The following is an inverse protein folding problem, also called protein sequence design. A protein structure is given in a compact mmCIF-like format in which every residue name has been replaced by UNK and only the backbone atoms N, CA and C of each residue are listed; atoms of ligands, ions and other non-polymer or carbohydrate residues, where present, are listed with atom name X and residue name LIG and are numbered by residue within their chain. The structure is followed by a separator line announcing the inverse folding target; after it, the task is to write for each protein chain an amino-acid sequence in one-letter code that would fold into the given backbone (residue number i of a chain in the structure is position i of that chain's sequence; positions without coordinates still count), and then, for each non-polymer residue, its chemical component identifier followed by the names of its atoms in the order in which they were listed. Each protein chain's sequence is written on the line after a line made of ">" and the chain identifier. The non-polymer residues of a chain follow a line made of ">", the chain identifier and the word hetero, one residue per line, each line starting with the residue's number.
data_IF_127683775164
#
_entry.id   IF_127683775164
#
_cell.length_a   1.000
_cell.length_b   1.000
_cell.length_c   1.000
_cell.angle_alpha   90.00
_cell.angle_beta   90.00
_cell.angle_gamma   90.00
#
_symmetry.space_group_name_H-M   'P 1'
#
loop_
_entity.id
_entity.type
_entity.pdbx_description
1 polymer ?
#
# COMPACT_ATOMS: atom_id res chain seq x y z
N UNK A 1 -3.87 54.51 -5.56
CA UNK A 1 -3.63 53.07 -5.14
C UNK A 1 -4.57 52.91 -4.27
N UNK A 2 -5.62 52.36 -4.89
CA UNK A 2 -7.33 51.88 -3.89
C UNK A 2 -6.37 51.39 -2.45
N UNK A 3 -7.29 51.48 -1.37
CA UNK A 3 -7.08 50.50 -0.40
C UNK A 3 -7.51 49.19 -0.50
N UNK A 4 -8.59 48.90 -1.06
CA UNK A 4 -8.95 47.96 -1.39
C UNK A 4 -8.38 46.90 -2.18
N UNK A 5 -7.28 47.52 -3.18
CA UNK A 5 -6.55 46.36 -4.02
C UNK A 5 -5.56 46.01 -3.23
N UNK A 6 -4.92 47.11 -1.82
CA UNK A 6 -3.94 46.51 -1.20
C UNK A 6 -4.46 45.61 -0.41
N UNK A 7 -5.44 45.51 0.32
CA UNK A 7 -6.03 44.37 1.20
C UNK A 7 -6.38 43.49 0.52
N UNK A 8 -6.63 43.23 -0.79
CA UNK A 8 -7.02 42.18 -1.63
C UNK A 8 -5.85 41.23 -1.71
N UNK A 9 -4.64 42.28 -2.36
CA UNK A 9 -3.04 41.89 -2.28
C UNK A 9 -2.96 40.81 -1.25
N UNK A 10 -2.93 41.83 -0.02
CA UNK A 10 -2.59 41.23 1.41
C UNK A 10 -3.02 39.56 1.59
N UNK A 11 -4.09 39.70 1.63
CA UNK A 11 -5.21 38.44 2.00
C UNK A 11 -4.93 37.70 0.50
N UNK A 12 -4.77 37.43 -0.75
CA UNK A 12 -4.13 36.86 -2.00
C UNK A 12 -2.76 36.27 -1.32
N UNK A 13 -1.99 37.07 -0.72
CA UNK A 13 -0.60 36.50 -0.64
C UNK A 13 -0.68 35.73 0.94
N UNK A 14 -1.02 36.04 1.69
CA UNK A 14 -1.32 35.37 3.11
C UNK A 14 -2.01 34.10 2.52
N UNK A 15 -3.05 33.47 1.54
CA UNK A 15 -3.44 32.49 1.55
C UNK A 15 -2.65 31.51 0.55
N UNK A 16 -1.41 32.23 -0.38
CA UNK A 16 -0.69 31.68 -0.80
C UNK A 16 0.82 31.08 -0.09
N UNK A 17 1.05 31.80 0.98
CA UNK A 17 1.67 31.52 1.88
C UNK A 17 1.56 30.21 2.91
N UNK A 18 0.17 30.53 3.37
CA UNK A 18 -0.08 29.39 4.00
C UNK A 18 -0.40 28.25 3.88
N UNK A 19 -0.92 27.93 2.18
CA UNK A 19 -1.01 27.03 1.35
C UNK A 19 0.51 26.16 1.02
N UNK A 20 1.98 27.48 0.87
CA UNK A 20 3.36 26.45 0.64
C UNK A 20 3.34 25.72 1.49
N UNK A 21 3.30 26.62 3.05
CA UNK A 21 3.88 25.85 4.11
C UNK A 21 3.11 25.16 4.72
N UNK A 22 1.70 25.00 4.46
CA UNK A 22 1.02 23.73 4.44
C UNK A 22 1.08 22.18 3.65
N UNK A 23 1.64 22.51 2.14
CA UNK A 23 2.51 21.68 1.75
C UNK A 23 3.45 21.31 2.26
N UNK A 24 4.27 22.38 2.60
CA UNK A 24 6.16 22.31 2.93
C UNK A 24 5.77 21.10 4.16
N UNK A 25 4.99 21.29 5.03
CA UNK A 25 4.94 20.66 6.87
C UNK A 25 3.84 19.54 6.27
N UNK A 26 3.27 18.93 5.44
CA UNK A 26 2.26 17.88 4.99
C UNK A 26 3.31 16.33 5.67
N UNK A 27 4.14 16.01 5.63
CA UNK A 27 4.94 15.09 6.33
C UNK A 27 5.20 14.82 7.72
N UNK A 28 4.49 15.81 8.55
CA UNK A 28 4.41 15.71 9.52
C UNK A 28 3.38 14.94 10.11
N UNK A 29 1.99 14.89 9.27
CA UNK A 29 0.87 14.24 9.68
C UNK A 29 1.32 12.67 9.25
N UNK A 30 2.39 12.45 8.51
CA UNK A 30 2.62 10.80 8.29
C UNK A 30 3.97 10.57 9.38
N UNK A 31 4.73 11.79 9.67
CA UNK A 31 5.37 11.11 10.47
C UNK A 31 4.67 10.76 11.97
N UNK A 32 3.61 11.84 12.46
CA UNK A 32 3.02 11.82 13.52
C UNK A 32 2.38 10.44 13.83
N UNK A 33 1.54 10.14 12.58
CA UNK A 33 0.87 8.85 12.21
C UNK A 33 1.45 7.62 12.70
N UNK A 34 3.58 7.17 11.81
CA UNK A 34 4.27 6.27 12.12
C UNK A 34 4.38 6.23 13.82
N UNK A 35 4.62 7.99 14.69
CA UNK A 35 4.87 7.74 15.73
C UNK A 35 3.72 6.93 16.39
N UNK A 36 1.97 7.30 16.24
CA UNK A 36 1.24 6.68 16.65
C UNK A 36 1.22 5.04 16.75
N UNK A 37 1.61 4.44 15.80
CA UNK A 37 1.75 3.07 15.38
C UNK A 37 2.61 2.47 15.95
N UNK A 38 3.85 3.15 16.09
CA UNK A 38 5.61 2.32 16.42
C UNK A 38 4.96 2.42 18.01
N UNK A 39 4.23 3.95 18.63
CA UNK A 39 3.78 3.76 20.28
C UNK A 39 2.66 2.60 20.64
N UNK A 40 2.14 2.17 19.76
CA UNK A 40 1.16 1.12 19.95
C UNK A 40 -0.09 1.79 20.40
N UNK A 41 -0.04 3.33 20.31
CA UNK A 41 -1.25 3.93 20.81
C UNK A 41 -2.64 3.54 19.90
N UNK A 42 -2.85 3.35 19.05
CA UNK A 42 -4.50 2.37 18.25
C UNK A 42 -4.80 1.71 19.68
N UNK A 43 -3.52 0.79 19.52
CA UNK A 43 -4.15 -0.70 19.98
C UNK A 43 -4.39 -0.48 21.74
N UNK A 44 -3.34 0.58 22.45
CA UNK A 44 -3.85 1.04 23.69
C UNK A 44 -5.05 1.26 24.55
N UNK A 45 -5.68 2.53 23.26
CA UNK A 45 -7.19 3.15 23.40
C UNK A 45 -7.64 1.51 23.06
N UNK A 46 -8.11 0.99 22.07
CA UNK A 46 -8.70 -0.24 21.32
C UNK A 46 -8.76 -1.22 23.09
N UNK A 47 -7.78 -1.46 23.34
CA UNK A 47 -7.74 -2.49 24.80
C UNK A 47 -8.37 -1.98 25.93
N UNK A 48 -8.33 -0.58 26.41
CA UNK A 48 -9.02 -0.05 27.49
C UNK A 48 -10.58 -0.11 27.31
N UNK A 49 -11.43 -0.15 25.59
CA UNK A 49 -12.32 -0.58 25.64
C UNK A 49 -13.57 0.82 25.89
N UNK A 50 -13.06 1.72 26.07
CA UNK A 50 -13.94 2.60 26.47
C UNK A 50 -13.04 3.91 26.59
N UNK A 51 -13.69 5.11 26.54
CA UNK A 51 -12.69 6.51 25.97
C UNK A 51 -11.38 6.76 27.17
N UNK A 52 -10.61 7.24 26.57
CA UNK A 52 -9.15 6.79 27.60
C UNK A 52 -8.68 8.48 27.57
N UNK A 53 -8.56 8.57 29.08
CA UNK A 53 -7.95 9.37 29.23
C UNK A 53 -6.27 9.99 28.74
N UNK A 54 -5.90 10.75 28.64
CA UNK A 54 -4.50 11.47 27.87
C UNK A 54 -3.35 10.78 29.56
N UNK A 55 -3.76 10.95 30.60
CA UNK A 55 -3.09 10.54 31.43
C UNK A 55 -2.87 8.84 31.51
N UNK A 56 -4.52 8.24 31.00
CA UNK A 56 -4.50 6.86 31.22
C UNK A 56 -3.41 6.20 29.82
N UNK A 57 -3.66 6.90 28.43
CA UNK A 57 -3.28 6.64 27.48
C UNK A 57 -1.32 6.82 27.86
N UNK A 58 -1.10 8.00 28.28
CA UNK A 58 0.73 8.40 29.20
C UNK A 58 1.16 7.11 29.96
N UNK A 59 0.18 6.66 31.09
CA UNK A 59 0.50 5.52 31.90
C UNK A 59 0.49 4.10 31.15
N UNK A 60 -0.20 3.99 30.07
CA UNK A 60 -0.34 2.25 29.11
C UNK A 60 1.15 2.20 27.79
N UNK A 61 1.82 3.49 28.03
CA UNK A 61 3.02 3.87 26.89
C UNK A 61 3.97 3.39 27.32
N UNK A 62 4.86 2.94 26.59
CA UNK A 62 6.82 2.25 26.99
C UNK A 62 7.15 3.79 26.37
N UNK A 63 7.17 4.59 26.98
CA UNK A 63 8.12 5.83 27.00
C UNK A 63 8.89 6.49 28.30
N UNK A 64 10.09 6.89 27.82
CA UNK A 64 10.54 7.84 28.93
C UNK A 64 9.62 9.16 29.55
N UNK A 65 10.00 8.93 30.99
CA UNK A 65 9.25 10.29 31.87
C UNK A 65 9.47 11.29 30.97
N UNK A 66 10.55 11.94 30.68
CA UNK A 66 10.91 13.15 29.73
C UNK A 66 10.09 13.54 28.48
N UNK A 67 9.43 12.55 28.00
CA UNK A 67 9.00 12.43 26.12
C UNK A 67 7.22 12.47 27.00
N UNK A 68 6.65 12.23 27.92
CA UNK A 68 5.21 11.95 28.17
C UNK A 68 4.16 13.24 28.15
N UNK A 69 4.98 14.70 27.89
CA UNK A 69 4.92 15.99 27.75
C UNK A 69 4.45 16.05 26.37
N UNK A 70 4.91 15.27 25.17
CA UNK A 70 5.04 15.58 23.39
C UNK A 70 3.56 14.75 23.39
N UNK A 71 2.86 13.69 23.90
CA UNK A 71 1.72 13.19 24.04
C UNK A 71 0.34 13.42 23.48
N UNK A 72 0.32 14.73 24.42
CA UNK A 72 -0.79 15.31 24.21
C UNK A 72 -0.59 16.18 23.18
N UNK A 73 0.41 16.71 22.29
CA UNK A 73 0.71 17.31 21.46
C UNK A 73 0.52 16.46 19.96
N UNK A 74 1.13 15.05 20.65
CA UNK A 74 0.68 13.95 19.23
C UNK A 74 -0.55 14.09 19.24
N UNK A 75 -1.44 13.74 20.16
CA UNK A 75 -3.04 13.36 19.87
C UNK A 75 -3.46 14.41 19.47
N UNK A 76 -3.31 16.11 19.82
CA UNK A 76 -3.74 16.68 19.31
C UNK A 76 -3.67 16.53 17.37
N UNK A 77 -2.38 16.51 16.70
CA UNK A 77 -2.65 16.50 15.24
C UNK A 77 -3.16 15.28 14.75
N UNK A 78 -3.28 14.21 15.59
CA UNK A 78 -3.60 12.98 15.37
C UNK A 78 -5.47 12.97 15.12
N UNK A 79 -5.77 13.88 16.21
CA UNK A 79 -7.13 14.03 16.26
C UNK A 79 -7.59 14.97 15.25
N UNK A 80 -6.68 15.86 14.76
CA UNK A 80 -7.04 16.98 13.76
C UNK A 80 -6.91 16.34 12.70
N UNK A 81 -6.13 15.45 12.63
CA UNK A 81 -6.43 14.73 11.56
C UNK A 81 -6.87 12.87 10.73
N UNK A 82 -7.71 13.47 11.76
CA UNK A 82 -9.22 12.26 11.98
C UNK A 82 -8.83 11.11 12.42
N UNK A 83 -7.85 10.55 12.62
CA UNK A 83 -7.37 9.16 14.03
C UNK A 83 -8.47 9.16 14.74
N UNK A 84 -8.63 10.03 15.48
CA UNK A 84 -8.95 10.23 17.00
C UNK A 84 -9.86 11.22 17.08
N UNK A 85 -11.30 10.88 17.95
CA UNK A 85 -12.18 11.35 18.17
C UNK A 85 -12.02 11.94 19.71
N UNK A 86 -12.32 13.52 20.21
CA UNK A 86 -12.19 14.11 21.32
C UNK A 86 -13.67 14.00 21.74
N UNK A 87 -13.84 13.06 23.45
CA UNK A 87 -14.41 13.30 24.46
C UNK A 87 -14.30 14.32 25.19
N UNK A 88 -14.99 15.16 25.48
CA UNK A 88 -15.27 16.42 27.21
C UNK A 88 -15.77 14.60 27.74
N UNK A 89 -15.08 14.48 28.64
CA UNK A 89 -16.09 13.83 30.32
C UNK A 89 -16.84 15.16 30.86
N UNK A 90 -17.79 15.14 31.38
CA UNK A 90 -19.09 15.69 32.13
C UNK A 90 -18.39 17.04 32.29
N UNK A 91 -18.83 18.30 32.70
CA UNK A 91 -18.47 19.47 33.14
C UNK A 91 -17.71 19.27 34.68
N UNK A 92 -17.71 18.10 34.87
CA UNK A 92 -16.36 18.01 36.16
C UNK A 92 -15.00 17.36 36.06
N UNK A 93 -14.91 16.67 34.18
CA UNK A 93 -13.75 16.36 34.62
C UNK A 93 -13.00 17.52 33.73
N UNK A 94 -11.83 17.76 33.90
CA UNK A 94 -10.89 18.89 33.14
C UNK A 94 -10.09 17.72 32.32
N UNK A 95 -10.41 16.62 31.97
CA UNK A 95 -9.87 16.06 30.65
C UNK A 95 -9.82 15.32 29.96
N UNK A 96 -9.40 15.63 28.17
CA UNK A 96 -10.09 15.10 27.62
C UNK A 96 -9.85 13.62 27.21
N UNK A 97 -10.68 12.86 26.90
CA UNK A 97 -10.06 11.73 26.47
C UNK A 97 -10.58 11.47 24.92
N UNK A 98 -10.02 10.30 24.72
CA UNK A 98 -9.69 10.13 22.95
C UNK A 98 -10.78 8.43 22.73
N UNK A 99 -11.00 8.51 21.77
CA UNK A 99 -11.91 7.37 20.86
C UNK A 99 -11.04 7.25 19.33
N UNK A 100 -11.11 5.85 19.14
CA UNK A 100 -10.38 5.48 17.78
C UNK A 100 -11.89 5.98 16.48
N UNK A 101 -11.39 6.64 16.01
CA UNK A 101 -12.28 6.40 14.30
C UNK A 101 -12.02 5.23 13.57
N UNK A 102 -12.83 5.21 12.59
CA UNK A 102 -12.56 4.31 11.68
C UNK A 102 -11.45 4.06 10.97
N UNK A 103 -10.88 5.64 10.12
CA UNK A 103 -9.27 5.32 10.13
C UNK A 103 -8.33 5.23 11.10
N UNK A 104 -8.52 4.84 12.29
CA UNK A 104 -7.16 4.50 13.15
C UNK A 104 -7.65 3.13 13.48
N UNK A 105 -8.96 2.35 13.27
CA UNK A 105 -9.45 1.07 13.69
C UNK A 105 -8.53 0.03 13.00
N UNK A 106 -8.82 0.52 11.48
CA UNK A 106 -7.65 0.06 10.43
C UNK A 106 -6.34 -0.17 10.79
N UNK A 107 -5.58 0.36 11.68
CA UNK A 107 -4.61 0.47 12.46
C UNK A 107 -4.07 -0.19 13.52
N UNK A 108 -5.33 -1.33 14.16
CA UNK A 108 -4.93 -2.44 14.81
C UNK A 108 -4.16 -3.21 14.61
N UNK A 109 -3.27 -4.23 14.99
CA UNK A 109 -2.59 -5.55 14.87
C UNK A 109 -3.34 -6.16 14.48
N UNK A 110 -4.30 -6.00 15.00
CA UNK A 110 -5.21 -8.06 14.87
C UNK A 110 -6.58 -7.27 14.09
N UNK A 111 -6.37 -6.25 13.20
CA UNK A 111 -7.75 -5.67 12.17
C UNK A 111 -7.00 -6.84 11.24
N UNK A 112 -8.24 -7.22 10.45
CA UNK A 112 -8.38 -8.24 9.43
C UNK A 112 -7.74 -7.56 8.37
N UNK A 113 -7.93 -6.62 8.11
CA UNK A 113 -6.91 -5.51 6.83
C UNK A 113 -6.29 -4.38 7.59
N UNK A 114 -5.19 -4.79 8.37
CA UNK A 114 -4.32 -3.99 9.06
C UNK A 114 -3.22 -2.96 7.89
N UNK A 115 -3.39 -1.47 8.23
CA UNK A 115 -2.84 -0.85 7.30
C UNK A 115 -1.37 -0.55 8.13
N UNK A 116 -1.05 -0.67 9.47
CA UNK A 116 0.20 -0.71 9.68
C UNK A 116 1.31 -0.69 9.29
N UNK A 117 1.67 -1.76 8.36
CA UNK A 117 2.95 -2.22 7.69
C UNK A 117 3.21 -1.27 6.71
N UNK A 118 2.34 -0.50 6.32
CA UNK A 118 2.60 0.15 4.96
C UNK A 118 3.03 1.88 5.51
N UNK A 119 2.88 2.63 6.51
CA UNK A 119 3.28 3.72 7.15
C UNK A 119 4.98 2.99 7.46
N UNK A 120 5.30 1.76 7.98
CA UNK A 120 6.14 1.50 8.51
C UNK A 120 7.48 0.82 7.40
N UNK A 121 7.01 0.51 6.16
CA UNK A 121 7.85 0.25 5.02
C UNK A 121 8.23 2.11 4.53
N UNK A 122 7.27 2.46 4.27
CA UNK A 122 6.86 3.58 3.57
C UNK A 122 7.58 4.86 3.95
N UNK A 123 7.52 4.95 5.28
CA UNK A 123 8.35 5.81 6.23
C UNK A 123 9.97 5.59 6.99
N UNK A 124 10.24 4.36 6.37
CA UNK A 124 11.64 3.55 7.32
C UNK A 124 12.67 4.73 6.79
N UNK A 125 13.39 4.66 8.07
CA UNK A 125 14.47 5.79 7.02
C UNK A 125 15.18 5.49 5.91
N UNK A 126 15.54 4.29 5.76
CA UNK A 126 16.44 3.67 4.50
C UNK A 126 15.65 3.65 3.61
N UNK A 127 14.45 4.49 3.23
CA UNK A 127 13.42 4.76 2.18
C UNK A 127 13.43 6.37 2.13
N UNK A 128 13.57 6.84 3.36
CA UNK A 128 12.93 8.51 3.42
C UNK A 128 14.59 9.22 3.48
N UNK A 129 15.44 8.53 4.44
CA UNK A 129 16.66 9.37 4.37
C UNK A 129 17.53 9.54 2.72
N UNK A 130 17.40 10.67 2.35
CA UNK A 130 18.04 10.74 1.05
C UNK A 130 18.70 9.93 0.54
N UNK A 131 18.62 8.87 -0.42
CA UNK A 131 18.85 7.66 -1.61
C UNK A 131 18.85 8.82 -2.75
N UNK A 132 19.17 9.97 -2.40
CA UNK A 132 19.86 10.19 -3.85
C UNK A 132 20.72 9.81 -4.81
N UNK A 133 21.81 8.54 -3.51
CA UNK A 133 22.40 7.54 -3.58
C UNK A 133 22.05 6.77 -4.40
N UNK A 134 20.70 6.18 -4.01
CA UNK A 134 20.15 4.90 -4.91
C UNK A 134 19.53 5.10 -6.59
N UNK A 135 19.14 6.92 -6.92
CA UNK A 135 19.15 7.08 -8.12
C UNK A 135 20.39 7.70 -8.89
N UNK A 136 21.32 7.93 -8.40
CA UNK A 136 22.89 8.19 -8.82
C UNK A 136 23.66 7.19 -9.04
N UNK A 137 22.71 5.78 -8.34
CA UNK A 137 23.55 3.96 -8.85
C UNK A 137 22.41 3.44 -9.08
N UNK A 138 21.48 4.08 -9.74
CA UNK A 138 20.84 2.95 -10.76
C UNK A 138 19.90 1.80 -9.58
N UNK A 139 20.14 2.01 -8.23
CA UNK A 139 19.76 0.66 -6.96
C UNK A 139 18.56 0.72 -7.32
N UNK A 140 17.44 -0.23 -7.46
CA UNK A 140 16.39 -0.13 -7.54
C UNK A 140 15.56 -0.85 -5.98
N UNK A 141 14.22 -0.49 -5.68
CA UNK A 141 14.09 -1.01 -4.12
C UNK A 141 14.21 -2.60 -4.26
N UNK A 142 13.72 -3.34 -5.58
CA UNK A 142 14.57 -4.69 -4.74
C UNK A 142 15.56 -5.17 -4.68
N UNK A 143 16.85 -4.28 -5.10
CA UNK A 143 18.08 -4.59 -4.81
C UNK A 143 18.21 -4.00 -3.40
N UNK A 144 17.67 -2.99 -2.65
CA UNK A 144 17.57 -2.04 -1.07
C UNK A 144 16.88 -3.71 -0.45
N UNK A 145 15.80 -4.43 -0.40
CA UNK A 145 15.04 -5.33 -0.17
C UNK A 145 15.87 -6.91 0.00
N UNK A 146 16.70 -6.85 -1.11
CA UNK A 146 17.59 -7.89 -1.09
C UNK A 146 18.61 -7.94 -0.12
N UNK A 147 19.22 -6.66 0.23
CA UNK A 147 20.34 -6.18 1.09
C UNK A 147 19.79 -6.16 2.74
N UNK A 148 18.74 -5.75 2.60
CA UNK A 148 18.17 -5.29 4.13
C UNK A 148 16.80 -6.04 4.60
N UNK A 149 17.33 -7.14 5.62
CA UNK A 149 16.28 -8.50 5.15
C UNK A 149 15.02 -7.77 6.03
N UNK A 150 15.08 -6.41 6.84
CA UNK A 150 13.99 -5.33 7.80
C UNK A 150 13.07 -5.61 6.82
N UNK A 151 13.57 -4.20 6.01
CA UNK A 151 13.25 -4.09 4.80
C UNK A 151 12.15 -4.89 3.78
N UNK A 152 12.78 -5.51 3.53
CA UNK A 152 12.42 -6.86 2.80
C UNK A 152 10.82 -7.85 3.54
N UNK A 153 11.12 -7.93 5.03
CA UNK A 153 10.05 -8.57 5.39
C UNK A 153 8.83 -7.25 5.96
N UNK A 154 9.13 -6.05 6.37
CA UNK A 154 8.09 -5.25 6.55
C UNK A 154 7.51 -5.10 5.25
N UNK A 155 7.86 -4.93 3.95
CA UNK A 155 7.59 -4.66 2.47
C UNK A 155 6.61 -6.22 2.60
N UNK A 156 6.88 -7.25 2.67
CA UNK A 156 6.13 -8.66 2.60
C UNK A 156 4.83 -8.50 3.46
N UNK A 157 5.14 -7.99 4.50
CA UNK A 157 3.91 -7.48 5.22
C UNK A 157 3.19 -6.54 4.86
N UNK A 158 3.47 -5.81 4.20
CA UNK A 158 2.46 -4.46 3.77
C UNK A 158 2.39 -5.12 2.51
N UNK A 159 2.28 -6.29 1.77
CA UNK A 159 1.71 -6.34 0.60
C UNK A 159 0.74 -7.73 0.98
N UNK A 160 1.56 -8.56 1.73
CA UNK A 160 0.10 -9.49 2.67
C UNK A 160 -0.91 -8.96 2.72
N UNK A 161 -0.57 -7.60 3.95
CA UNK A 161 -1.96 -6.98 4.45
C UNK A 161 -3.16 -6.06 3.31
N UNK A 162 -2.67 -5.42 1.78
CA UNK A 162 -3.07 -5.28 1.02
C UNK A 162 -3.78 -6.50 0.17
N UNK A 163 -2.94 -6.83 -0.02
CA UNK A 163 -3.66 -8.71 -0.74
C UNK A 163 -4.57 -8.77 0.16
N UNK A 164 -4.85 -8.88 1.36
CA UNK A 164 -6.12 -9.86 2.03
C UNK A 164 -7.50 -8.24 1.91
N UNK A 165 -7.13 -7.44 1.45
CA UNK A 165 -8.45 -6.05 1.04
C UNK A 165 -8.52 -6.60 -0.20
N UNK A 166 -7.59 -6.81 -0.50
CA UNK A 166 -7.48 -6.80 -2.50
C UNK A 166 -8.42 -7.75 -2.76
N UNK A 167 -7.86 -8.86 -2.27
CA UNK A 167 -8.41 -10.64 -2.69
C UNK A 167 -10.09 -10.62 -1.99
N UNK A 168 -10.60 -9.87 -0.83
CA UNK A 168 -11.93 -9.93 -0.36
C UNK A 168 -12.54 -9.23 -1.72
N UNK A 169 -12.13 -7.85 -2.29
CA UNK A 169 -12.92 -7.40 -3.33
C UNK A 169 -12.65 -7.90 -4.90
N UNK A 170 -11.48 -8.31 -5.36
CA UNK A 170 -11.87 -9.36 -6.37
C UNK A 170 -12.73 -11.09 -6.37
N UNK A 171 -12.61 -11.19 -5.13
CA UNK A 171 -13.54 -12.49 -4.76
C UNK A 171 -15.00 -11.83 -5.35
N UNK A 172 -15.49 -11.41 -4.15
CA UNK A 172 -16.59 -10.74 -4.14
C UNK A 172 -17.47 -9.81 -5.74
N UNK A 173 -16.74 -8.74 -6.41
CA UNK A 173 -16.77 -8.33 -7.41
C UNK A 173 -16.67 -8.91 -8.75
N UNK A 174 -15.34 -9.34 -9.10
CA UNK A 174 -14.43 -10.27 -9.66
C UNK A 174 -14.82 -11.61 -10.28
N UNK A 175 -15.24 -12.55 -9.58
CA UNK A 175 -15.36 -13.58 -9.90
C UNK A 175 -15.22 -14.29 -10.99
N UNK A 176 -16.22 -13.48 -11.94
CA UNK A 176 -16.56 -13.88 -13.33
C UNK A 176 -15.33 -14.08 -14.07
N UNK A 177 -13.60 -13.92 -13.65
CA UNK A 177 -12.78 -13.85 -14.45
C UNK A 177 -12.32 -15.45 -13.84
N UNK A 178 -12.31 -15.88 -13.07
CA UNK A 178 -12.04 -17.56 -12.72
C UNK A 178 -12.78 -18.18 -13.17
N UNK A 179 -13.92 -18.30 -13.80
CA UNK A 179 -14.44 -19.35 -13.97
C UNK A 179 -14.28 -19.35 -15.00
N UNK A 180 -14.00 -21.23 -15.23
CA UNK A 180 -13.60 -22.23 -16.60
C UNK A 180 -12.52 -21.83 -16.88
N UNK A 181 -11.80 -21.47 -15.91
CA UNK A 181 -10.16 -21.76 -15.37
C UNK A 181 -9.75 -23.00 -14.93
N UNK A 182 -8.77 -24.07 -15.42
CA UNK A 182 -8.45 -25.20 -14.59
C UNK A 182 -7.30 -24.96 -14.15
N UNK A 183 -6.56 -23.82 -14.54
CA UNK A 183 -5.04 -23.69 -13.22
C UNK A 183 -4.41 -22.25 -13.65
N UNK A 184 -3.88 -21.47 -12.51
CA UNK A 184 -3.54 -20.21 -12.45
C UNK A 184 -2.03 -20.25 -11.81
N UNK A 185 -1.05 -18.92 -12.26
CA UNK A 185 0.00 -18.41 -11.92
C UNK A 185 0.30 -17.11 -11.45
N UNK A 186 0.01 -17.42 -9.91
CA UNK A 186 0.14 -15.42 -9.91
C UNK A 186 1.96 -15.36 -9.70
N UNK A 187 1.70 -14.65 -10.52
CA UNK A 187 3.53 -14.18 -10.87
C UNK A 187 3.80 -12.48 -9.84
N UNK A 188 4.45 -13.44 -9.39
CA UNK A 188 5.30 -11.91 -8.20
C UNK A 188 4.37 -12.30 -6.97
N UNK A 189 3.53 -13.35 -6.59
CA UNK A 189 2.72 -13.36 -5.80
C UNK A 189 3.13 -13.71 -3.83
N UNK A 190 4.39 -13.15 -3.82
CA UNK A 190 5.11 -13.14 -2.70
C UNK A 190 4.76 -14.44 -1.85
N UNK A 191 3.97 -13.50 -0.44
CA UNK A 191 3.38 -14.69 0.57
C UNK A 191 2.19 -15.66 -0.07
N UNK A 192 1.80 -15.84 -1.19
CA UNK A 192 1.06 -16.19 -1.84
C UNK A 192 -0.70 -15.64 -0.96
N UNK A 193 -1.00 -14.67 -0.64
CA UNK A 193 -2.18 -14.25 0.08
C UNK A 193 -3.38 -14.15 -0.72
N UNK A 194 -3.04 -13.57 -2.30
CA UNK A 194 -4.28 -13.32 -2.69
C UNK A 194 -4.48 -15.12 -3.80
N UNK A 195 -3.45 -15.40 -3.89
CA UNK A 195 -3.41 -17.06 -4.69
C UNK A 195 -4.43 -17.92 -3.74
N UNK A 196 -4.07 -17.90 -2.38
CA UNK A 196 -4.47 -18.81 -1.01
C UNK A 196 -6.10 -18.47 -1.27
N UNK A 197 -6.44 -17.44 -1.16
CA UNK A 197 -8.09 -16.86 -1.38
C UNK A 197 -8.81 -16.84 -2.41
N UNK A 198 -8.13 -17.35 -3.81
CA UNK A 198 -8.48 -17.69 -4.93
C UNK A 198 -9.01 -19.03 -4.89
N UNK A 199 -7.65 -19.92 -4.74
CA UNK A 199 -8.27 -21.44 -4.37
C UNK A 199 -8.83 -21.71 -3.56
N UNK A 200 -8.57 -20.98 -2.55
CA UNK A 200 -9.94 -21.22 -0.98
C UNK A 200 -11.53 -21.19 -1.61
N UNK A 201 -11.79 -20.10 -2.68
CA UNK A 201 -12.71 -19.76 -2.85
C UNK A 201 -13.00 -20.52 -4.44
N UNK A 202 -12.47 -20.72 -4.87
CA UNK A 202 -12.52 -22.21 -6.13
C UNK A 202 -11.87 -23.34 -6.06
N UNK A 203 -12.25 -24.02 -5.50
CA UNK A 203 -11.64 -25.13 -5.37
C UNK A 203 -10.92 -26.03 -6.33
N UNK A 204 -11.70 -26.02 -7.71
CA UNK A 204 -11.08 -26.64 -8.71
C UNK A 204 -10.01 -26.02 -9.40
N UNK A 205 -9.67 -24.90 -9.20
CA UNK A 205 -8.19 -23.84 -9.56
C UNK A 205 -7.42 -24.32 -9.11
N UNK A 206 -6.19 -25.00 -9.82
CA UNK A 206 -4.92 -25.38 -9.16
C UNK A 206 -4.18 -24.08 -9.02
N UNK A 207 -3.87 -23.61 -8.36
CA UNK A 207 -3.03 -22.45 -7.95
C UNK A 207 -1.81 -22.98 -7.94
N UNK A 208 -0.29 -22.08 -8.51
CA UNK A 208 0.51 -22.04 -7.73
C UNK A 208 1.27 -20.06 -7.38
N UNK A 209 2.09 -20.10 -6.71
CA UNK A 209 3.02 -18.69 -6.80
C UNK A 209 4.08 -18.75 -6.90
N UNK A 210 4.13 -17.72 -7.79
CA UNK A 210 5.53 -17.63 -8.74
C UNK A 210 6.45 -16.46 -8.16
N UNK A 211 7.42 -16.70 -7.70
CA UNK A 211 8.45 -15.50 -7.14
C UNK A 211 10.04 -15.67 -7.37
N UNK A 212 10.80 -14.84 -6.88
CA UNK A 212 11.90 -14.83 -7.13
C UNK A 212 12.42 -15.90 -5.72
N UNK A 213 13.60 -16.36 -6.00
CA UNK A 213 14.04 -17.52 -4.69
C UNK A 213 13.76 -16.82 -3.28
N UNK A 214 14.41 -15.71 -3.72
CA UNK A 214 14.38 -15.22 -1.64
C UNK A 214 13.19 -14.77 -0.99
N UNK A 215 12.03 -14.68 -1.97
CA UNK A 215 10.92 -14.13 -1.43
C UNK A 215 10.14 -15.46 -1.14
N UNK A 216 10.09 -16.75 -1.71
CA UNK A 216 9.55 -18.18 -1.86
C UNK A 216 10.51 -19.09 -0.89
N UNK A 217 11.54 -18.89 -0.73
CA UNK A 217 12.33 -19.74 0.21
C UNK A 217 11.64 -19.70 1.20
N UNK A 218 11.81 -21.12 1.88
CA UNK A 218 11.30 -21.08 3.07
C UNK A 218 9.68 -21.02 3.39
N UNK A 219 9.04 -20.79 2.25
CA UNK A 219 7.86 -20.77 2.72
C UNK A 219 6.98 -22.49 2.11
N UNK A 220 6.20 -22.68 2.56
CA UNK A 220 5.89 -23.87 2.86
C UNK A 220 4.09 -24.04 1.78
N UNK A 221 4.34 -24.59 0.90
CA UNK A 221 2.81 -25.02 0.03
C UNK A 221 1.60 -25.56 1.07
N UNK A 222 0.28 -25.34 0.54
CA UNK A 222 -0.42 -25.92 1.11
C UNK A 222 -1.06 -26.83 0.11
N UNK A 223 -2.16 -27.79 0.51
CA UNK A 223 -2.89 -28.73 -0.19
C UNK A 223 -3.13 -27.79 -1.60
N UNK A 224 -3.82 -26.63 -1.84
CA UNK A 224 -4.26 -25.52 -2.43
C UNK A 224 -3.47 -25.05 -3.02
N UNK A 225 -1.81 -24.84 -3.00
CA UNK A 225 -1.05 -23.84 -3.22
C UNK A 225 0.51 -24.42 -3.36
N UNK A 226 0.91 -24.44 -4.64
CA UNK A 226 2.46 -24.74 -4.69
C UNK A 226 3.47 -23.25 -5.08
N UNK A 227 4.93 -23.36 -4.42
CA UNK A 227 5.25 -22.67 -4.62
C UNK A 227 6.40 -22.57 -5.29
N UNK A 228 6.68 -21.22 -6.77
CA UNK A 228 7.62 -22.13 -7.40
C UNK A 228 8.60 -20.83 -7.67
N UNK A 229 10.14 -20.99 -7.91
CA UNK A 229 11.32 -20.35 -7.82
C UNK A 229 11.52 -19.90 -8.80
N UNK A 230 11.46 -18.59 -9.58
CA UNK A 230 12.23 -17.95 -10.69
C UNK A 230 11.83 -16.98 -11.13
N UNK A 231 12.72 -15.97 -12.32
CA UNK A 231 12.61 -15.06 -12.67
C UNK A 231 11.29 -14.87 -13.56
N UNK A 232 10.66 -13.82 -13.52
CA UNK A 232 9.47 -13.17 -14.48
C UNK A 232 10.14 -13.30 -16.23
N UNK A 233 11.39 -12.38 -15.85
CA UNK A 233 11.87 -12.26 -17.49
C UNK A 233 12.48 -13.38 -17.71
N UNK A 234 12.52 -14.13 -17.37
CA UNK A 234 13.10 -15.33 -18.17
C UNK A 234 12.41 -16.26 -18.62
N UNK A 235 11.83 -16.85 -17.59
CA UNK A 235 10.37 -18.33 -17.63
C UNK A 235 9.52 -17.93 -16.80
N UNK A 236 8.00 -17.64 -17.27
CA UNK A 236 6.97 -17.87 -16.24
C UNK A 236 6.44 -19.61 -16.74
N UNK A 237 6.21 -20.02 -15.54
CA UNK A 237 5.51 -21.65 -15.66
C UNK A 237 4.36 -21.62 -16.34
N UNK A 238 3.77 -22.79 -17.28
CA UNK A 238 2.95 -23.41 -18.08
C UNK A 238 1.81 -23.17 -17.39
N UNK A 239 0.82 -22.59 -17.58
CA UNK A 239 -0.34 -22.52 -17.16
C UNK A 239 -1.42 -21.73 -18.17
N UNK A 240 -3.00 -22.15 -17.43
CA UNK A 240 -4.37 -21.58 -18.80
C UNK A 240 -4.20 -20.20 -18.14
N UNK A 241 -3.75 -19.61 -17.48
CA UNK A 241 -3.68 -17.87 -16.77
C UNK A 241 -3.01 -17.64 -16.07
N UNK A 242 -2.83 -16.49 -16.49
CA UNK A 242 -1.41 -15.45 -15.61
C UNK A 242 -2.20 -14.50 -14.62
N UNK A 243 -1.61 -14.48 -13.58
CA UNK A 243 -2.46 -13.38 -12.84
C UNK A 243 -0.88 -12.65 -12.03
N UNK A 244 -0.86 -10.95 -12.34
CA UNK A 244 0.28 -9.98 -12.49
C UNK A 244 -0.54 -9.12 -11.19
N UNK A 245 -0.27 -9.39 -9.92
CA UNK A 245 -1.41 -8.03 -8.89
C UNK A 245 0.01 -7.07 -8.66
N UNK A 246 -0.21 -6.22 -8.86
CA UNK A 246 0.58 -4.94 -8.30
C UNK A 246 2.13 -5.57 -9.12
N UNK A 247 2.39 -5.47 -9.74
CA UNK A 247 3.41 -6.27 -10.97
C UNK A 247 4.21 -5.12 -11.76
N UNK A 248 2.95 -4.67 -12.81
CA UNK A 248 2.89 -4.54 -14.09
C UNK A 248 3.54 -2.61 -13.18
N UNK A 249 3.21 -1.92 -12.60
CA UNK A 249 3.63 -0.86 -11.94
C UNK A 249 4.57 -0.77 -11.53
N UNK A 250 5.49 -1.66 -11.19
CA UNK A 250 6.82 -1.62 -10.72
C UNK A 250 8.13 -1.36 -11.92
N UNK A 251 7.23 -1.54 -13.50
CA UNK A 251 8.39 -1.53 -14.42
C UNK A 251 8.09 -0.45 -15.25
N UNK A 252 9.25 -0.01 -16.02
CA UNK A 252 8.81 0.68 -17.45
C UNK A 252 7.97 0.05 -18.76
N UNK A 253 7.71 0.66 -19.41
CA UNK A 253 6.87 0.39 -20.59
C UNK A 253 7.34 -0.84 -21.62
N UNK A 254 8.54 -0.95 -21.65
CA UNK A 254 9.78 -1.60 -22.22
C UNK A 254 9.57 -2.82 -21.60
N UNK A 255 9.76 -2.68 -19.94
CA UNK A 255 9.82 -4.03 -19.94
C UNK A 255 8.70 -4.69 -19.20
N UNK A 256 7.72 -3.99 -19.18
CA UNK A 256 5.46 -4.65 -18.96
C UNK A 256 6.27 -5.18 -20.31
N UNK A 257 6.10 -5.02 -21.47
CA UNK A 257 6.21 -5.58 -22.97
C UNK A 257 6.54 -6.42 -22.76
N UNK A 258 7.84 -7.18 -22.09
CA UNK A 258 8.85 -8.20 -22.05
C UNK A 258 8.04 -8.77 -21.14
N UNK A 259 7.47 -8.64 -19.84
CA UNK A 259 6.72 -9.46 -18.95
C UNK A 259 6.03 -10.00 -19.63
N UNK A 260 4.71 -9.15 -20.36
CA UNK A 260 3.52 -9.48 -21.29
C UNK A 260 4.06 -10.18 -22.09
N UNK A 261 5.23 -10.53 -22.94
CA UNK A 261 5.34 -11.47 -24.06
C UNK A 261 6.09 -13.03 -23.19
N UNK A 262 6.48 -12.68 -22.69
CA UNK A 262 7.01 -13.92 -21.65
C UNK A 262 5.71 -14.59 -21.62
N UNK A 263 4.53 -13.79 -20.54
CA UNK A 263 3.21 -14.71 -20.23
C UNK A 263 2.38 -15.34 -21.65
N UNK A 264 2.49 -14.40 -22.26
CA UNK A 264 1.51 -14.92 -23.79
C UNK A 264 2.51 -16.51 -24.35
N UNK A 265 3.94 -16.29 -23.80
CA UNK A 265 4.49 -17.76 -24.21
C UNK A 265 4.36 -18.93 -23.60
N UNK A 266 4.13 -18.78 -22.02
CA UNK A 266 3.48 -19.24 -20.73
C UNK A 266 2.44 -19.79 -21.13
N UNK A 267 1.24 -19.11 -21.87
CA UNK A 267 0.10 -19.61 -21.37
C UNK A 267 -0.47 -20.98 -22.16
N UNK A 268 -0.64 -22.03 -21.98
CA UNK A 268 -0.68 -23.47 -22.04
C UNK A 268 -1.65 -23.47 -23.46
N UNK A 269 -2.84 -23.21 -22.83
CA UNK A 269 -3.98 -23.15 -24.42
C UNK A 269 -3.77 -21.93 -25.21
N UNK A 270 -3.81 -21.42 -26.48
CA UNK A 270 -3.88 -20.76 -27.36
C UNK A 270 -5.23 -20.21 -27.39
N UNK A 271 -6.55 -20.98 -27.19
CA UNK A 271 -7.98 -20.88 -26.99
C UNK A 271 -8.30 -19.97 -26.16
N UNK A 272 -7.54 -19.70 -25.24
CA UNK A 272 -8.20 -18.83 -24.07
C UNK A 272 -6.73 -18.69 -23.56
N UNK A 273 -6.36 -17.40 -24.38
CA UNK A 273 -5.55 -16.56 -23.56
C UNK A 273 -5.60 -15.30 -22.44
N UNK A 274 -4.99 -16.29 -21.30
CA UNK A 274 -5.88 -15.37 -19.70
C UNK A 274 -4.65 -14.23 -19.00
N UNK A 275 -4.33 -13.18 -19.04
CA UNK A 275 -3.77 -12.60 -18.37
C UNK A 275 -4.65 -11.94 -17.19
N UNK A 276 -4.49 -11.68 -15.96
CA UNK A 276 -5.41 -11.07 -15.63
C UNK A 276 -4.20 -9.77 -14.66
N UNK A 277 -4.94 -8.38 -15.05
CA UNK A 277 -3.50 -7.55 -14.60
C UNK A 277 -4.42 -7.13 -12.64
N UNK A 278 -4.00 -7.05 -12.01
CA UNK A 278 -4.60 -6.05 -10.74
C UNK A 278 -3.57 -5.02 -10.30
N UNK A 279 -4.02 -3.82 -10.65
CA UNK A 279 -3.18 -2.76 -10.68
C UNK A 279 -3.69 -1.52 -10.27
N UNK A 280 -3.46 -0.56 -9.75
CA UNK A 280 -4.04 0.69 -9.74
C UNK A 280 -3.94 1.40 -10.90
N UNK A 281 -5.32 1.96 -11.46
CA UNK A 281 -5.51 2.77 -12.53
C UNK A 281 -5.47 4.47 -12.76
N UNK A 282 -4.80 5.45 -13.33
CA UNK A 282 -4.90 6.33 -13.50
C UNK A 282 -6.25 7.08 -14.82
N UNK A 283 -7.13 7.87 -14.40
CA UNK A 283 -7.29 9.16 -15.45
C UNK A 283 -8.87 8.54 -15.57
N UNK A 284 -9.31 7.64 -15.09
CA UNK A 284 -10.55 6.81 -15.51
C UNK A 284 -11.74 7.65 -14.76
N UNK A 285 -11.45 8.59 -14.07
CA UNK A 285 -12.76 8.78 -12.75
C UNK A 285 -12.66 10.50 -13.44
N UNK A 286 -14.19 10.76 -13.64
CA UNK A 286 -14.71 12.14 -12.97
C UNK A 286 -15.43 12.07 -11.53
N UNK A 287 -15.52 12.09 -10.66
CA UNK A 287 -15.65 11.83 -9.50
C UNK A 287 -15.06 12.01 -7.93
N UNK A 288 -14.49 11.23 -7.48
CA UNK A 288 -13.38 11.11 -6.64
C UNK A 288 -11.73 12.17 -6.20
N UNK A 289 -11.83 13.36 -5.93
CA UNK A 289 -10.73 13.94 -5.85
C UNK A 289 -9.71 13.20 -5.07
N UNK A 290 -9.74 12.90 -3.45
CA UNK A 290 -9.48 12.11 -3.07
C UNK A 290 -8.43 11.08 -3.15
N UNK A 291 -9.15 9.64 -3.87
CA UNK A 291 -8.82 8.51 -4.37
C UNK A 291 -7.62 9.13 -6.04
N UNK A 292 -7.83 10.40 -6.56
CA UNK A 292 -7.58 10.88 -7.30
C UNK A 292 -5.89 10.94 -7.10
N UNK A 293 -6.23 12.08 -5.83
CA UNK A 293 -4.95 11.97 -5.24
C UNK A 293 -3.59 11.00 -4.79
N UNK A 294 -4.48 10.05 -4.12
CA UNK A 294 -4.21 8.90 -3.45
C UNK A 294 -2.99 7.99 -4.87
N UNK A 295 -4.32 7.78 -5.92
CA UNK A 295 -3.67 7.49 -7.39
C UNK A 295 -2.42 8.16 -7.82
N UNK A 296 -2.26 9.34 -7.97
CA UNK A 296 -1.35 10.36 -8.03
C UNK A 296 0.05 10.14 -6.80
N UNK A 297 0.11 9.89 -5.75
CA UNK A 297 0.97 9.80 -4.96
C UNK A 297 1.39 8.28 -4.84
N UNK A 298 0.93 7.25 -5.92
CA UNK A 298 1.27 5.93 -5.80
C UNK A 298 1.67 5.92 -7.35
N UNK A 299 1.77 6.63 -8.18
CA UNK A 299 3.03 6.67 -9.53
C UNK A 299 4.02 7.31 -8.72
N UNK A 300 3.78 8.17 -8.00
CA UNK A 300 4.86 8.71 -7.90
C UNK A 300 6.03 8.11 -6.80
N UNK A 301 5.32 7.55 -6.18
CA UNK A 301 6.13 6.49 -5.52
C UNK A 301 6.95 5.60 -6.22
N UNK A 302 5.95 4.99 -7.61
CA UNK A 302 6.42 4.02 -8.51
C UNK A 302 7.89 4.70 -9.23
N UNK A 303 7.58 5.66 -9.53
CA UNK A 303 8.98 6.78 -10.06
C UNK A 303 9.96 6.78 -9.22
N UNK A 304 9.64 6.81 -8.23
CA UNK A 304 11.31 7.31 -7.24
C UNK A 304 11.65 5.62 -6.53
N UNK A 305 10.74 4.35 -6.65
CA UNK A 305 11.20 3.20 -6.11
C UNK A 305 11.25 2.11 -6.95
N UNK A 306 10.92 2.09 -7.94
CA UNK A 306 10.90 0.95 -9.01
C UNK A 306 11.03 1.45 -10.29
N UNK A 307 11.34 2.82 -10.72
CA UNK A 307 11.23 3.38 -12.54
C UNK A 307 9.94 3.00 -13.23
N UNK A 308 8.91 2.75 -12.68
CA UNK A 308 7.74 2.19 -12.76
C UNK A 308 6.93 3.42 -12.75
N UNK A 309 5.39 3.15 -13.15
CA UNK A 309 4.44 4.19 -13.24
C UNK A 309 2.94 3.58 -13.00
N UNK A 310 1.93 4.21 -12.59
CA UNK A 310 0.89 3.99 -12.74
C UNK A 310 0.11 4.44 -14.19
N UNK A 311 -0.93 3.59 -14.97
CA UNK A 311 -0.85 3.44 -16.13
C UNK A 311 -3.00 3.53 -16.24
N UNK A 312 -3.01 4.41 -17.29
CA UNK A 312 -4.36 4.43 -17.29
C UNK A 312 -5.11 3.05 -18.83
N UNK A 313 -6.08 3.18 -18.50
CA UNK A 313 -6.88 2.08 -19.30
C UNK A 313 -6.34 1.59 -21.10
N UNK A 314 -6.26 2.82 -21.76
CA UNK A 314 -5.26 2.73 -22.77
C UNK A 314 -3.84 2.87 -23.24
N UNK A 315 -3.00 3.02 -22.15
CA UNK A 315 -1.77 2.67 -21.71
C UNK A 315 -1.58 1.16 -21.22
N UNK A 316 -2.81 0.84 -20.75
CA UNK A 316 -2.89 -0.74 -20.48
C UNK A 316 -2.99 -1.71 -21.96
N UNK A 317 -4.41 -1.18 -22.53
CA UNK A 317 -4.29 -2.24 -23.55
C UNK A 317 -3.52 -1.70 -24.84
N UNK A 318 -2.96 -0.62 -24.77
CA UNK A 318 -2.02 -0.65 -25.86
C UNK A 318 -0.54 -1.79 -25.48
N UNK A 319 -0.20 -1.84 -23.95
CA UNK A 319 1.04 -3.23 -23.84
C UNK A 319 -0.07 -4.06 -24.13
N UNK A 320 -0.68 -4.81 -24.20
CA UNK A 320 -1.51 -6.01 -24.19
C UNK A 320 -1.42 -6.26 -25.71
N UNK A 321 -2.16 -5.00 -26.76
CA UNK A 321 -2.00 -4.85 -28.14
C UNK A 321 -0.41 -5.15 -28.85
N UNK A 322 0.06 -4.30 -28.00
CA UNK A 322 2.10 -4.55 -28.40
C UNK A 322 2.68 -5.60 -28.15
N UNK A 323 2.38 -6.55 -27.14
CA UNK A 323 2.48 -8.00 -26.54
C UNK A 323 1.95 -8.98 -27.40
N UNK A 324 0.95 -8.85 -28.50
CA UNK A 324 0.25 -9.97 -29.09
C UNK A 324 -0.94 -10.06 -28.91
N UNK A 325 -1.45 -9.53 -27.55
CA UNK A 325 -2.74 -9.78 -27.22
C UNK A 325 -3.65 -9.48 -28.23
N UNK A 326 -4.84 -10.10 -28.36
CA UNK A 326 -5.98 -9.58 -29.37
C UNK A 326 -7.12 -8.83 -28.71
#
# INVERSE_FOLDING_TARGET
>A
MDFDDIEDHSAKLFRAQTHIFNQTFVFINSMSLKCAIDLCIPDAIHKYGQPMSLSQLIASLSIHPSKTCFISRLMQILTHSGFFSQHNATENEQEVSYVLTDESKVLLKDHPFSMISLPQVILDPILTLPTLFHTQNGVTFWDCASREPKLNHLFNDAMTNDSRLISSVVIEKCKGVFNGLESLVDVGGGTGTIAKAIAKSFPHLKCIVFDLPRVVDGLQGTEDIEYVQGDMFEAIPSFDSIMLKTIMHNWNDEECLKILKICKEAIASKDKENVIIIDVVIGNEKGDSELDHTKLFYDMEMMVLAIGKERNEKDKAKLFFSAGFN
#
